data_IF_095124245953
#
_entry.id   IF_095124245953
#
_cell.length_a   1.000
_cell.length_b   1.000
_cell.length_c   1.000
_cell.angle_alpha   90.00
_cell.angle_beta   90.00
_cell.angle_gamma   90.00
#
_symmetry.space_group_name_H-M   'P 1'
#
loop_
_entity.id
_entity.type
_entity.pdbx_description
1 polymer ?
#
# COMPACT_ATOMS: atom_id res chain seq x y z
N UNK A 1 -19.06 22.08 -1.47
CA UNK A 1 -18.94 21.06 -2.67
C UNK A 1 -17.06 21.16 -3.43
N UNK A 2 -16.29 19.98 -2.85
CA UNK A 2 -14.92 20.14 -3.68
C UNK A 2 -14.61 19.36 -4.49
N UNK A 3 -13.61 20.48 -5.27
CA UNK A 3 -13.00 19.23 -6.89
C UNK A 3 -11.86 18.49 -6.25
N UNK A 4 -11.68 17.32 -6.29
CA UNK A 4 -10.34 16.52 -5.86
C UNK A 4 -9.79 16.00 -6.94
N UNK A 5 -8.66 16.33 -7.32
CA UNK A 5 -7.54 15.20 -8.36
C UNK A 5 -6.74 14.25 -7.35
N UNK A 6 -7.12 13.41 -7.71
CA UNK A 6 -5.65 12.03 -7.27
C UNK A 6 -4.89 11.78 -8.68
N UNK A 7 -3.62 11.63 -8.03
CA UNK A 7 -2.60 11.58 -9.01
C UNK A 7 -1.70 11.01 -8.42
N UNK A 8 -1.68 9.23 -9.14
CA UNK A 8 -0.62 8.16 -8.68
C UNK A 8 0.03 7.72 -9.89
N UNK A 9 1.03 7.10 -9.99
CA UNK A 9 1.92 6.21 -11.12
C UNK A 9 1.05 5.19 -11.73
N UNK A 10 0.30 4.91 -11.06
CA UNK A 10 -0.26 3.31 -10.86
C UNK A 10 -1.78 3.27 -10.26
N UNK A 11 -2.76 2.74 -10.14
CA UNK A 11 -3.61 2.34 -9.51
C UNK A 11 -3.47 0.79 -9.00
N UNK A 12 -2.26 0.65 -7.89
CA UNK A 12 -2.14 -0.87 -7.64
C UNK A 12 -2.47 -1.16 -6.52
N UNK A 13 -3.70 -0.82 -5.73
CA UNK A 13 -4.20 -1.79 -4.41
C UNK A 13 -5.51 -0.65 -4.24
N UNK A 14 -6.15 -0.33 -5.34
CA UNK A 14 -7.11 0.62 -5.01
C UNK A 14 -7.34 1.44 -4.03
N UNK A 15 -6.30 2.10 -3.49
CA UNK A 15 -6.44 3.11 -2.58
C UNK A 15 -7.20 4.54 -3.46
N UNK A 16 -6.47 5.25 -4.55
CA UNK A 16 -7.16 5.85 -5.15
C UNK A 16 -8.14 6.02 -5.25
N UNK A 17 -8.53 4.67 -5.58
CA UNK A 17 -10.19 4.83 -6.49
C UNK A 17 -10.92 4.91 -5.46
N UNK A 18 -10.75 4.44 -4.27
CA UNK A 18 -11.52 4.40 -3.28
C UNK A 18 -11.44 5.35 -2.52
N UNK A 19 -10.69 6.55 -2.20
CA UNK A 19 -10.99 7.44 -2.24
C UNK A 19 -11.58 8.47 -2.84
N UNK A 20 -11.28 8.08 -4.35
CA UNK A 20 -12.23 8.80 -5.36
C UNK A 20 -13.88 8.36 -5.04
N UNK A 21 -14.22 7.18 -4.84
CA UNK A 21 -15.34 6.54 -4.83
C UNK A 21 -15.84 7.67 -3.53
N UNK A 22 -15.34 7.50 -2.24
CA UNK A 22 -15.80 8.15 -1.01
C UNK A 22 -16.33 9.88 -1.07
N UNK A 23 -14.88 10.19 -1.77
CA UNK A 23 -15.55 11.25 -2.31
C UNK A 23 -16.36 11.94 -2.91
N UNK A 24 -16.84 11.46 -3.98
CA UNK A 24 -17.84 11.49 -4.60
C UNK A 24 -19.21 11.02 -3.41
N UNK A 25 -19.42 9.93 -3.30
CA UNK A 25 -19.96 9.34 -2.24
C UNK A 25 -20.39 10.56 -0.54
N UNK A 26 -19.95 11.32 -0.46
CA UNK A 26 -19.68 12.59 0.33
C UNK A 26 -20.15 13.86 -0.60
N UNK A 27 -20.43 13.79 -1.49
CA UNK A 27 -21.23 15.12 -2.32
C UNK A 27 -19.83 15.59 -2.95
N UNK A 28 -18.46 15.40 -3.06
CA UNK A 28 -17.67 15.97 -4.05
C UNK A 28 -17.49 15.77 -5.26
N UNK A 29 -16.65 16.40 -5.97
CA UNK A 29 -16.29 15.86 -7.09
C UNK A 29 -14.78 15.41 -7.06
N UNK A 30 -14.46 14.09 -7.59
CA UNK A 30 -13.18 13.54 -7.58
C UNK A 30 -12.75 13.08 -8.62
N UNK A 31 -11.82 12.76 -8.64
CA UNK A 31 -11.32 12.40 -10.14
C UNK A 31 -10.01 11.57 -9.90
N UNK A 32 -9.65 10.24 -10.73
CA UNK A 32 -7.89 10.14 -10.42
C UNK A 32 -7.39 9.96 -12.01
N UNK A 33 -5.94 10.48 -11.72
CA UNK A 33 -5.34 10.31 -13.04
C UNK A 33 -4.19 9.55 -12.45
N UNK A 34 -3.97 8.20 -13.80
CA UNK A 34 -3.01 7.18 -13.74
C UNK A 34 -1.88 7.80 -14.65
N UNK A 35 -0.61 8.31 -14.53
CA UNK A 35 0.36 7.88 -15.06
C UNK A 35 0.39 7.18 -16.90
N UNK A 36 0.45 5.34 -15.56
CA UNK A 36 0.02 4.42 -16.63
C UNK A 36 -0.99 3.60 -15.99
N UNK A 37 -1.07 2.28 -16.58
CA UNK A 37 -1.93 1.19 -16.54
C UNK A 37 -1.26 0.17 -15.70
N UNK A 38 -2.36 -0.25 -14.47
CA UNK A 38 -1.22 -1.24 -13.22
C UNK A 38 -1.48 -2.47 -14.27
N UNK A 39 -0.85 -3.66 -14.28
CA UNK A 39 -1.14 -5.11 -14.72
C UNK A 39 -2.40 -5.82 -13.48
N UNK A 40 -2.65 -4.97 -12.90
CA UNK A 40 -3.86 -5.50 -11.87
C UNK A 40 -5.26 -4.94 -12.70
N UNK A 41 -6.03 -5.58 -12.39
CA UNK A 41 -7.48 -5.51 -12.96
C UNK A 41 -8.31 -4.36 -12.18
N UNK A 42 -7.48 -2.96 -11.55
CA UNK A 42 -8.52 -2.48 -10.68
C UNK A 42 -8.70 -1.25 -11.51
N UNK A 43 -9.52 -0.63 -11.55
CA UNK A 43 -10.48 0.38 -11.78
C UNK A 43 -9.79 1.83 -12.62
N UNK A 44 -9.78 2.38 -13.37
CA UNK A 44 -9.32 3.45 -13.52
C UNK A 44 -10.22 4.23 -14.53
N UNK A 45 -9.50 5.85 -13.68
CA UNK A 45 -10.76 6.59 -14.27
C UNK A 45 -9.85 7.21 -15.56
N UNK A 46 -8.69 7.95 -15.29
CA UNK A 46 -8.19 8.70 -16.69
C UNK A 46 -6.93 8.05 -16.33
N UNK A 47 -6.65 7.82 -17.66
CA UNK A 47 -5.12 7.21 -17.60
C UNK A 47 -3.95 8.01 -18.90
N UNK A 48 -3.17 8.48 -18.37
CA UNK A 48 -2.26 8.94 -19.50
C UNK A 48 -1.61 8.39 -20.54
N UNK A 49 -1.73 6.97 -20.49
CA UNK A 49 -0.72 6.18 -20.80
C UNK A 49 0.72 6.26 -21.29
N UNK A 50 1.56 6.74 -19.94
CA UNK A 50 2.70 7.17 -20.40
C UNK A 50 3.89 6.08 -20.69
N UNK A 51 4.95 6.22 -21.07
CA UNK A 51 6.34 5.03 -21.35
C UNK A 51 6.65 5.18 -20.14
N UNK A 52 7.82 4.03 -19.95
CA UNK A 52 8.98 4.11 -18.92
C UNK A 52 8.18 4.71 -17.01
N UNK A 53 6.89 3.88 -17.03
CA UNK A 53 6.59 4.59 -15.56
C UNK A 53 6.79 2.92 -15.31
N UNK A 54 7.12 3.05 -13.89
CA UNK A 54 7.58 2.39 -12.51
C UNK A 54 6.83 1.03 -13.00
N UNK A 55 7.84 -0.04 -12.71
CA UNK A 55 7.38 -1.48 -12.74
C UNK A 55 7.24 -1.74 -14.31
N UNK A 56 7.34 -1.13 -15.18
CA UNK A 56 7.43 -1.37 -17.14
C UNK A 56 8.22 -2.62 -17.54
N UNK A 57 8.50 -3.01 -18.26
CA UNK A 57 10.01 -3.73 -18.50
C UNK A 57 11.02 -2.90 -19.13
N UNK A 58 10.70 -2.01 -19.63
CA UNK A 58 11.59 -1.01 -20.25
C UNK A 58 12.05 -0.21 -19.00
N UNK A 59 11.95 0.14 -17.78
CA UNK A 59 11.51 1.35 -16.75
C UNK A 59 12.84 0.24 -15.86
N UNK A 60 12.18 -1.42 -15.95
CA UNK A 60 13.10 -2.61 -15.36
C UNK A 60 14.31 -2.66 -15.97
N UNK A 61 14.29 -2.67 -16.94
CA UNK A 61 15.80 -2.76 -17.92
C UNK A 61 16.70 -1.32 -17.57
N UNK A 62 15.84 -0.36 -17.48
CA UNK A 62 16.77 1.28 -17.34
C UNK A 62 17.29 1.09 -16.20
N UNK A 63 16.63 0.41 -15.03
CA UNK A 63 16.90 0.42 -13.50
C UNK A 63 18.25 -0.65 -13.46
N UNK A 64 18.22 -1.52 -13.98
CA UNK A 64 19.23 -2.72 -14.55
C UNK A 64 20.42 -2.27 -14.71
N UNK A 65 20.26 -1.24 -15.81
CA UNK A 65 21.32 -0.88 -16.80
C UNK A 65 22.03 0.67 -15.70
N UNK A 66 20.96 1.59 -14.71
CA UNK A 66 21.72 2.32 -14.17
C UNK A 66 22.61 1.45 -13.01
N UNK A 67 22.05 0.38 -12.27
CA UNK A 67 22.82 -0.22 -11.28
C UNK A 67 23.71 -0.83 -11.70
N UNK A 68 24.19 -1.52 -12.82
CA UNK A 68 25.15 -2.12 -13.16
C UNK A 68 26.30 -1.03 -13.40
N UNK A 69 25.57 0.41 -13.42
CA UNK A 69 27.06 1.28 -13.47
C UNK A 69 27.10 2.12 -12.04
N UNK A 70 25.92 2.09 -10.71
CA UNK A 70 26.30 2.33 -9.63
C UNK A 70 26.18 1.30 -8.91
N UNK A 71 27.14 0.51 -7.95
CA UNK A 71 26.85 -0.35 -7.32
C UNK A 71 26.62 0.02 -5.86
N UNK A 72 26.06 1.26 -5.58
CA UNK A 72 25.73 1.99 -3.93
C UNK A 72 24.16 2.14 -4.10
N UNK A 73 23.04 1.40 -2.89
CA UNK A 73 22.48 1.87 -2.45
C UNK A 73 21.87 3.38 -2.68
N UNK A 74 20.77 3.72 -3.08
CA UNK A 74 20.27 5.74 -2.89
C UNK A 74 21.18 6.11 -1.93
N UNK A 75 22.01 7.31 -2.00
CA UNK A 75 21.77 8.18 -1.23
C UNK A 75 21.19 8.73 -0.13
N UNK A 76 20.83 8.41 0.83
CA UNK A 76 19.51 9.22 1.60
C UNK A 76 20.02 10.22 1.99
N UNK A 77 19.91 11.18 2.15
CA UNK A 77 20.42 12.85 2.34
C UNK A 77 19.31 13.07 3.67
N UNK A 78 19.96 12.75 4.58
CA UNK A 78 19.32 13.32 5.71
C UNK A 78 19.01 14.64 6.17
N UNK A 79 18.11 15.38 5.57
CA UNK A 79 17.87 16.89 5.60
C UNK A 79 17.11 17.16 7.03
N UNK A 80 17.80 17.61 8.35
CA UNK A 80 17.33 17.77 9.38
C UNK A 80 15.73 16.62 10.54
N UNK A 81 16.49 15.32 9.51
CA UNK A 81 15.58 14.34 10.23
C UNK A 81 14.97 13.33 9.43
N UNK A 82 14.69 14.16 8.03
CA UNK A 82 13.86 13.94 7.04
C UNK A 82 14.52 13.64 5.95
N UNK A 83 13.88 12.28 5.34
CA UNK A 83 14.98 11.64 4.19
C UNK A 83 14.39 12.23 2.99
N UNK A 84 15.37 12.42 1.85
CA UNK A 84 14.82 13.61 0.67
C UNK A 84 15.66 12.68 -0.20
N UNK A 85 14.77 12.31 -1.34
CA UNK A 85 15.28 11.74 -2.95
C UNK A 85 16.13 13.10 -3.48
N UNK A 86 17.09 12.51 -3.87
CA UNK A 86 18.02 13.35 -4.86
C UNK A 86 18.52 11.94 -5.96
N UNK A 87 18.82 12.61 -7.15
CA UNK A 87 19.81 11.73 -8.39
C UNK A 87 20.80 12.02 -7.55
N UNK A 88 21.15 10.48 -8.14
CA UNK A 88 22.58 9.77 -7.53
C UNK A 88 23.56 10.03 -8.61
N UNK A 89 23.42 10.83 -9.52
CA UNK A 89 24.20 10.88 -10.03
C UNK A 89 23.85 12.22 -11.55
N UNK A 90 24.87 12.60 -12.46
CA UNK A 90 24.26 13.79 -13.31
C UNK A 90 23.49 13.44 -14.60
N UNK A 91 24.06 11.98 -14.90
CA UNK A 91 23.90 10.91 -15.47
C UNK A 91 22.19 10.33 -15.41
N UNK A 92 21.66 10.21 -14.07
CA UNK A 92 20.45 9.85 -13.36
C UNK A 92 19.40 11.06 -14.06
N UNK A 93 20.21 12.29 -13.50
CA UNK A 93 19.30 13.85 -13.76
C UNK A 93 18.79 14.02 -14.97
N UNK A 94 19.86 13.09 -16.16
CA UNK A 94 19.90 13.48 -17.66
C UNK A 94 18.65 12.45 -17.83
N UNK A 95 18.48 11.42 -17.47
CA UNK A 95 17.83 10.85 -17.68
C UNK A 95 16.30 11.05 -17.71
N UNK A 96 16.20 11.66 -16.53
CA UNK A 96 14.76 11.96 -15.74
C UNK A 96 14.33 13.14 -16.38
N UNK A 97 15.22 14.32 -16.90
CA UNK A 97 14.93 15.04 -17.88
C UNK A 97 14.46 14.62 -19.19
N UNK A 98 15.34 13.57 -19.52
CA UNK A 98 14.72 12.98 -21.30
C UNK A 98 13.69 12.15 -20.91
N UNK A 99 13.14 11.15 -20.22
CA UNK A 99 11.47 10.88 -19.68
C UNK A 99 10.66 12.47 -19.58
N UNK A 100 11.14 13.28 -18.81
CA UNK A 100 9.93 14.21 -18.62
C UNK A 100 9.74 14.97 -19.97
N UNK A 101 10.69 15.08 -20.99
CA UNK A 101 10.47 15.66 -22.01
C UNK A 101 9.97 15.35 -22.98
N UNK A 102 9.66 13.29 -22.64
CA UNK A 102 8.94 12.87 -23.72
C UNK A 102 8.03 12.14 -23.36
N UNK A 103 7.58 13.00 -21.69
CA UNK A 103 5.98 12.69 -20.96
C UNK A 103 5.66 13.99 -21.44
N UNK A 104 6.27 15.22 -21.83
CA UNK A 104 5.36 16.57 -21.82
C UNK A 104 4.13 16.76 -22.54
N UNK A 105 4.88 16.04 -24.14
CA UNK A 105 3.29 16.24 -24.99
C UNK A 105 1.87 15.38 -24.26
N UNK A 106 2.25 14.88 -24.05
CA UNK A 106 0.75 13.41 -23.31
C UNK A 106 0.24 14.31 -22.24
N UNK A 107 1.53 14.34 -20.88
CA UNK A 107 0.88 15.59 -20.21
C UNK A 107 0.04 16.32 -20.08
N UNK A 108 0.60 17.66 -21.20
CA UNK A 108 0.09 18.70 -21.25
C UNK A 108 -1.27 18.61 -22.28
N UNK A 109 -1.21 17.80 -23.02
CA UNK A 109 -2.30 17.20 -24.32
C UNK A 109 -3.55 16.80 -22.48
N UNK A 110 -3.43 15.87 -21.97
CA UNK A 110 -3.96 15.33 -20.58
C UNK A 110 -4.41 16.59 -19.86
N UNK A 111 -3.60 17.43 -19.45
CA UNK A 111 -4.54 18.79 -18.49
C UNK A 111 -4.81 19.38 -19.09
N UNK A 112 -5.12 19.55 -20.80
CA UNK A 112 -5.91 20.70 -21.38
C UNK A 112 -7.31 19.57 -21.83
N UNK A 113 -7.34 18.02 -21.99
CA UNK A 113 -8.12 17.69 -22.73
C UNK A 113 -9.14 16.89 -21.21
N UNK A 114 -8.88 17.35 -20.05
CA UNK A 114 -9.44 16.98 -18.77
C UNK A 114 -9.58 17.81 -17.65
N UNK A 115 -9.28 19.22 -17.85
CA UNK A 115 -9.22 20.42 -17.54
C UNK A 115 -8.54 19.88 -16.15
N UNK A 116 -7.10 19.33 -15.90
CA UNK A 116 -6.87 18.99 -14.92
C UNK A 116 -5.84 20.30 -14.16
N UNK A 117 -6.06 21.13 -14.37
CA UNK A 117 -5.76 22.29 -13.24
C UNK A 117 -6.75 22.94 -12.67
N UNK A 118 -7.95 22.56 -12.85
CA UNK A 118 -9.24 22.92 -12.37
C UNK A 118 -9.93 22.48 -11.06
N UNK A 119 -9.11 21.99 -10.24
CA UNK A 119 -9.25 21.42 -9.01
C UNK A 119 -8.99 21.85 -7.82
N UNK A 120 -9.61 22.11 -6.52
CA UNK A 120 -9.15 22.76 -5.70
C UNK A 120 -8.47 22.35 -4.76
N UNK A 121 -8.36 20.65 -4.28
CA UNK A 121 -6.95 20.00 -4.37
C UNK A 121 -6.59 18.80 -5.25
N UNK A 122 -5.08 18.85 -4.64
CA UNK A 122 -4.55 17.92 -5.33
C UNK A 122 -3.38 16.86 -4.68
N UNK A 123 -4.31 15.76 -4.61
CA UNK A 123 -3.89 14.47 -3.90
C UNK A 123 -2.99 13.75 -4.60
N UNK A 124 -1.42 14.00 -4.17
CA UNK A 124 -0.26 13.05 -4.71
C UNK A 124 -0.22 11.92 -4.23
N UNK A 125 0.11 10.55 -4.68
CA UNK A 125 0.16 9.33 -4.41
C UNK A 125 1.92 9.37 -4.07
N UNK A 126 2.23 8.57 -3.24
CA UNK A 126 3.57 8.61 -3.20
C UNK A 126 4.58 9.97 -3.30
N UNK A 127 3.54 11.22 -2.88
CA UNK A 127 3.89 12.56 -2.47
C UNK A 127 5.05 12.93 -4.26
N UNK A 128 4.51 12.21 -5.34
CA UNK A 128 4.93 12.54 -6.57
C UNK A 128 3.86 13.66 -7.57
N UNK A 129 4.45 14.44 -8.03
CA UNK A 129 3.94 15.07 -9.63
C UNK A 129 3.57 14.82 -10.70
N UNK A 130 3.37 15.34 -11.92
CA UNK A 130 3.32 14.62 -12.93
C UNK A 130 5.00 14.87 -13.68
N UNK A 131 5.47 15.66 -13.38
CA UNK A 131 7.07 16.02 -13.60
C UNK A 131 7.79 16.26 -11.92
N UNK A 132 9.40 15.73 -12.62
CA UNK A 132 10.49 15.25 -10.83
C UNK A 132 10.42 16.91 -11.15
N UNK A 133 11.07 17.90 -11.53
CA UNK A 133 10.96 18.92 -11.30
C UNK A 133 9.58 19.93 -10.72
N UNK A 134 8.60 19.32 -10.14
CA UNK A 134 7.72 19.88 -9.88
C UNK A 134 7.09 21.02 -10.30
N UNK A 135 7.00 21.35 -11.56
CA UNK A 135 7.08 22.56 -12.18
C UNK A 135 5.25 22.90 -12.58
N UNK A 136 4.72 21.55 -12.31
CA UNK A 136 3.34 22.27 -11.98
C UNK A 136 2.58 22.07 -10.93
N UNK A 137 3.38 21.38 -10.00
CA UNK A 137 3.03 21.93 -8.77
C UNK A 137 3.23 23.08 -8.38
N UNK A 138 4.65 23.65 -8.47
CA UNK A 138 4.26 24.86 -8.69
C UNK A 138 3.39 25.97 -8.98
N UNK A 139 3.18 25.73 -10.28
CA UNK A 139 1.94 26.28 -11.11
C UNK A 139 0.63 26.28 -10.08
N UNK A 140 0.47 25.20 -9.71
CA UNK A 140 -1.09 24.81 -8.69
C UNK A 140 -1.05 25.67 -7.43
N UNK A 141 -0.05 25.65 -6.89
CA UNK A 141 0.17 26.79 -5.35
C UNK A 141 0.05 28.10 -5.88
N UNK A 142 0.51 28.36 -7.35
CA UNK A 142 0.55 29.98 -7.75
C UNK A 142 -1.07 30.09 -7.86
N UNK A 143 -1.24 29.48 -8.14
CA UNK A 143 -3.35 29.50 -8.35
C UNK A 143 -4.18 29.41 -6.92
N UNK A 144 -3.46 29.19 -5.83
CA UNK A 144 -3.95 28.53 -4.43
C UNK A 144 -4.74 27.55 -4.85
N UNK A 145 -4.14 26.15 -5.47
CA UNK A 145 -4.82 25.02 -4.82
C UNK A 145 -3.97 24.15 -3.72
N UNK A 146 -4.95 23.25 -2.99
CA UNK A 146 -4.00 22.98 -2.02
C UNK A 146 -3.53 21.52 -2.44
N UNK A 147 -2.17 21.13 -1.91
CA UNK A 147 -1.58 19.88 -2.22
C UNK A 147 -1.51 19.06 -1.52
N UNK A 148 -1.91 17.51 -1.02
CA UNK A 148 -1.32 16.74 -0.16
C UNK A 148 -1.24 15.27 -0.74
N UNK A 149 0.45 15.41 -0.03
CA UNK A 149 1.07 14.23 -0.01
C UNK A 149 0.69 12.81 0.37
N UNK A 150 0.35 11.65 0.28
CA UNK A 150 0.12 10.78 0.52
C UNK A 150 1.34 9.22 0.03
N UNK A 151 1.93 9.01 1.49
CA UNK A 151 3.00 8.10 0.97
C UNK A 151 2.25 6.53 1.58
N UNK A 152 2.82 5.66 1.21
CA UNK A 152 2.56 4.43 1.19
C UNK A 152 3.62 3.65 1.05
N UNK A 153 3.36 2.58 1.73
CA UNK A 153 4.51 1.29 1.62
C UNK A 153 5.79 1.51 2.14
N UNK A 154 6.70 1.25 0.94
CA UNK A 154 8.43 2.00 1.02
C UNK A 154 8.81 2.93 0.46
N UNK A 155 7.71 3.86 0.25
CA UNK A 155 7.79 5.33 -0.24
C UNK A 155 8.98 6.49 0.39
N UNK A 156 8.63 6.14 1.78
CA UNK A 156 10.13 6.88 2.62
C UNK A 156 10.70 6.29 3.01
N UNK A 157 10.87 4.80 3.01
CA UNK A 157 11.66 3.87 3.67
C UNK A 157 12.79 4.10 2.33
N UNK A 158 12.53 3.92 1.26
CA UNK A 158 13.61 3.41 0.26
C UNK A 158 13.80 4.67 -0.90
N UNK A 159 12.89 5.63 -0.64
CA UNK A 159 12.97 6.92 -1.89
C UNK A 159 13.39 8.30 -1.02
N UNK A 160 12.38 8.37 0.00
CA UNK A 160 12.40 9.69 0.83
C UNK A 160 11.10 10.67 0.26
N UNK A 161 10.84 12.24 0.38
CA UNK A 161 10.18 13.01 0.03
C UNK A 161 11.54 13.42 -1.39
N UNK A 162 10.11 14.20 -2.00
CA UNK A 162 11.00 15.27 -2.91
C UNK A 162 10.91 16.46 -2.69
N UNK A 163 11.81 16.83 -2.10
CA UNK A 163 12.19 17.80 -1.79
C UNK A 163 11.42 19.35 -1.68
N UNK A 164 11.16 19.86 -3.00
CA UNK A 164 10.54 20.79 -3.75
C UNK A 164 8.96 20.26 -3.28
N UNK A 165 8.35 19.33 -3.79
CA UNK A 165 6.80 19.03 -3.28
C UNK A 165 6.49 19.09 -2.21
N UNK A 166 7.09 18.88 -0.98
CA UNK A 166 7.37 18.44 0.10
C UNK A 166 6.53 19.86 0.90
N UNK A 167 7.91 20.63 0.62
CA UNK A 167 8.07 22.48 0.90
C UNK A 167 6.64 23.02 0.45
N UNK A 168 6.51 22.37 -0.94
CA UNK A 168 4.34 23.07 -1.41
C UNK A 168 3.76 22.62 -0.82
N UNK A 169 3.62 21.35 -0.07
CA UNK A 169 2.77 20.41 0.53
C UNK A 169 1.75 21.21 2.02
N UNK A 170 1.05 21.20 2.02
CA UNK A 170 -0.43 21.52 3.10
C UNK A 170 -0.32 20.24 3.72
N UNK A 171 -0.34 19.63 3.02
CA UNK A 171 -0.90 17.89 4.03
C UNK A 171 0.18 16.66 4.08
N UNK A 172 1.30 16.16 4.97
CA UNK A 172 1.54 14.90 4.38
C UNK A 172 0.55 14.45 5.16
N UNK A 173 0.69 13.10 4.48
CA UNK A 173 -0.23 11.94 5.25
C UNK A 173 0.18 10.36 5.13
N UNK A 174 0.34 9.56 6.06
CA UNK A 174 0.97 8.14 5.73
C UNK A 174 0.05 6.99 5.94
N UNK A 175 -0.40 5.35 5.00
CA UNK A 175 -0.54 4.68 6.57
C UNK A 175 0.54 3.63 7.39
N UNK A 176 1.43 4.08 6.58
CA UNK A 176 2.95 3.22 7.52
C UNK A 176 2.94 4.01 8.78
N UNK A 177 2.97 2.95 9.90
CA UNK A 177 3.37 3.87 10.52
C UNK A 177 4.70 3.90 11.14
N UNK A 178 5.20 3.43 10.84
CA UNK A 178 6.97 3.43 10.97
C UNK A 178 7.83 4.80 10.14
N UNK A 179 6.43 5.54 9.04
CA UNK A 179 6.72 6.77 8.48
C UNK A 179 6.78 8.04 9.28
N UNK A 180 5.78 7.70 10.59
CA UNK A 180 6.21 8.81 11.08
C UNK A 180 7.52 9.37 12.04
N UNK A 181 8.43 8.24 11.44
CA UNK A 181 9.76 8.39 12.43
C UNK A 181 10.49 9.09 11.65
N UNK A 182 10.31 8.95 10.14
CA UNK A 182 10.73 9.47 8.83
C UNK A 182 10.60 10.58 8.48
N UNK A 183 9.74 11.20 8.71
CA UNK A 183 9.50 12.84 8.90
C UNK A 183 8.16 13.46 9.62
N UNK A 184 8.56 14.44 10.13
CA UNK A 184 8.00 14.66 11.99
C UNK A 184 6.59 15.58 10.64
N UNK A 185 6.15 16.26 10.13
CA UNK A 185 5.02 16.67 9.89
C UNK A 185 4.03 15.79 8.90
N UNK A 186 4.02 14.43 8.63
CA UNK A 186 3.64 13.47 8.31
C UNK A 186 2.43 13.14 9.59
N UNK A 187 1.15 13.13 8.97
CA UNK A 187 -0.09 12.65 10.11
C UNK A 187 -0.42 11.24 9.86
N UNK A 188 -0.83 10.38 10.55
CA UNK A 188 -1.00 8.98 10.30
C UNK A 188 -2.78 8.99 9.89
N UNK A 189 -3.33 8.31 8.80
CA UNK A 189 -4.11 7.81 8.34
C UNK A 189 -4.38 6.81 7.95
N UNK A 190 -5.59 6.12 8.29
CA UNK A 190 -6.15 4.33 8.02
C UNK A 190 -6.13 4.23 6.99
N UNK A 191 -5.69 3.27 6.00
CA UNK A 191 -6.34 2.93 4.65
C UNK A 191 -7.58 2.67 4.07
N UNK A 192 -8.05 3.61 3.35
CA UNK A 192 -9.50 3.71 3.16
C UNK A 192 -9.75 2.21 2.32
N UNK A 193 -10.81 1.81 3.14
CA UNK A 193 -10.93 0.05 2.47
C UNK A 193 -12.23 -0.09 2.42
N UNK A 194 -12.83 -0.64 1.20
CA UNK A 194 -14.45 -1.01 0.77
C UNK A 194 -14.97 -2.09 2.25
N UNK A 195 -14.86 -2.18 2.99
CA UNK A 195 -15.69 -3.36 3.77
C UNK A 195 -17.14 -4.19 3.38
N UNK A 196 -18.22 -3.29 2.56
CA UNK A 196 -19.04 -3.81 2.36
C UNK A 196 -19.74 -4.74 1.18
N UNK A 197 -18.14 -4.53 0.65
CA UNK A 197 -17.82 -5.80 -0.37
C UNK A 197 -17.85 -7.26 -0.22
N UNK A 198 -17.30 -7.72 1.11
CA UNK A 198 -17.12 -8.67 1.76
C UNK A 198 -17.93 -9.38 2.24
N UNK A 199 -18.52 -10.63 2.10
CA UNK A 199 -19.15 -11.46 2.74
C UNK A 199 -18.69 -12.29 3.73
N UNK A 200 -19.54 -12.08 5.05
CA UNK A 200 -18.48 -12.38 6.26
C UNK A 200 -19.41 -14.06 6.19
N UNK A 201 -17.82 -14.98 6.21
CA UNK A 201 -18.16 -16.91 6.47
C UNK A 201 -19.11 -16.89 7.87
N UNK A 202 -19.88 -17.53 7.60
CA UNK A 202 -20.96 -17.98 8.37
C UNK A 202 -20.69 -19.68 9.05
N UNK A 203 -19.82 -20.47 8.65
CA UNK A 203 -19.49 -21.58 9.33
C UNK A 203 -17.83 -21.96 9.05
N UNK A 204 -17.53 -22.75 9.83
CA UNK A 204 -16.20 -23.52 9.86
C UNK A 204 -16.46 -24.50 9.22
N UNK A 205 -14.97 -24.83 8.51
CA UNK A 205 -15.00 -26.14 8.31
C UNK A 205 -14.82 -27.50 9.23
N UNK A 206 -15.26 -28.92 8.68
CA UNK A 206 -14.60 -29.69 9.83
C UNK A 206 -13.01 -29.79 10.20
N UNK A 207 -12.62 -29.81 8.91
CA UNK A 207 -10.93 -29.44 8.70
C UNK A 207 -10.28 -28.11 9.07
N UNK A 208 -9.83 -27.59 9.59
CA UNK A 208 -9.53 -26.38 9.31
C UNK A 208 -8.61 -25.77 8.66
N UNK A 209 -8.95 -25.07 7.96
CA UNK A 209 -8.17 -24.48 6.71
C UNK A 209 -7.34 -22.90 7.30
N UNK A 210 -5.94 -22.94 6.91
CA UNK A 210 -5.39 -21.47 7.03
C UNK A 210 -4.58 -21.05 6.05
N UNK A 211 -5.20 -20.04 5.76
CA UNK A 211 -4.89 -19.32 4.44
C UNK A 211 -2.94 -18.24 4.40
N UNK A 212 -3.17 -18.11 3.93
CA UNK A 212 -1.15 -17.22 4.08
C UNK A 212 -1.50 -16.94 2.31
N UNK A 213 -1.34 -15.12 2.32
CA UNK A 213 -1.46 -14.45 1.10
C UNK A 213 -0.21 -14.31 0.45
N UNK A 214 0.89 -14.46 0.75
CA UNK A 214 2.05 -13.42 0.16
C UNK A 214 2.07 -12.81 -1.31
N UNK A 215 2.12 -11.46 -1.11
CA UNK A 215 2.66 -10.70 -2.20
C UNK A 215 4.28 -10.35 -2.52
N UNK A 216 4.79 -10.70 -1.51
CA UNK A 216 6.62 -10.82 -1.27
C UNK A 216 6.76 -12.26 -0.11
N UNK A 217 7.63 -13.11 -0.39
CA UNK A 217 8.09 -14.11 0.84
C UNK A 217 8.80 -13.92 1.84
N UNK A 218 10.03 -12.66 1.41
CA UNK A 218 10.87 -12.27 2.29
C UNK A 218 9.92 -11.10 3.62
N UNK A 219 9.17 -10.15 2.64
CA UNK A 219 8.76 -9.01 3.28
C UNK A 219 7.29 -9.81 4.43
N UNK A 220 6.83 -10.84 4.04
CA UNK A 220 5.74 -11.74 4.81
C UNK A 220 6.10 -12.53 6.20
N UNK A 221 7.55 -12.96 5.90
CA UNK A 221 8.28 -13.95 6.84
C UNK A 221 7.32 -15.28 6.40
N UNK A 222 7.34 -15.55 4.46
CA UNK A 222 6.30 -16.76 4.24
C UNK A 222 6.58 -17.97 4.96
N UNK A 223 8.64 -18.47 4.96
CA UNK A 223 9.25 -19.83 5.37
C UNK A 223 8.55 -20.17 6.43
N UNK A 224 8.49 -19.29 7.67
CA UNK A 224 8.46 -19.18 9.16
C UNK A 224 6.99 -19.47 9.34
N UNK A 225 6.02 -19.06 8.36
CA UNK A 225 4.31 -19.61 8.27
C UNK A 225 4.25 -20.71 8.40
N UNK A 226 5.44 -20.96 6.81
CA UNK A 226 4.80 -22.54 6.03
C UNK A 226 5.26 -23.34 7.37
N UNK A 227 5.90 -23.28 7.68
CA UNK A 227 6.95 -24.33 9.12
C UNK A 227 5.91 -24.37 10.18
N UNK A 228 5.66 -23.28 10.87
CA UNK A 228 4.62 -23.42 11.93
C UNK A 228 3.20 -23.92 11.25
N UNK A 229 2.81 -23.78 10.20
CA UNK A 229 1.55 -24.58 9.67
C UNK A 229 1.60 -25.50 9.70
N UNK A 230 2.90 -26.29 8.60
CA UNK A 230 3.18 -27.90 8.90
C UNK A 230 3.54 -28.38 10.20
N UNK A 231 3.86 -28.25 11.75
CA UNK A 231 3.45 -28.84 12.64
C UNK A 231 2.22 -28.68 13.09
N UNK A 232 0.91 -27.77 12.51
CA UNK A 232 -0.05 -27.80 13.09
C UNK A 232 -0.65 -28.90 12.12
N UNK A 233 -0.37 -29.10 11.20
CA UNK A 233 -1.06 -30.19 10.26
C UNK A 233 -0.26 -31.74 10.55
N UNK A 234 0.48 -31.73 10.84
CA UNK A 234 1.02 -32.62 11.97
C UNK A 234 -0.02 -33.12 13.11
N UNK A 235 -0.05 -32.30 13.69
CA UNK A 235 -0.52 -32.17 15.21
C UNK A 235 -2.19 -32.38 15.29
N UNK A 236 -2.91 -31.21 14.71
CA UNK A 236 -4.03 -31.14 14.39
C UNK A 236 -4.80 -31.56 13.22
N UNK A 237 -4.20 -32.36 12.08
CA UNK A 237 -4.95 -32.19 10.87
C UNK A 237 -5.07 -31.30 10.23
N UNK A 238 -4.97 -29.79 10.52
CA UNK A 238 -5.64 -28.35 9.24
C UNK A 238 -4.67 -28.47 8.17
N UNK A 239 -5.06 -27.34 7.49
CA UNK A 239 -4.64 -27.53 6.42
C UNK A 239 -4.21 -26.09 6.22
N UNK A 240 -2.85 -25.94 5.49
CA UNK A 240 -2.66 -24.41 4.82
C UNK A 240 -2.95 -24.47 3.60
N UNK A 241 -3.63 -23.27 3.30
CA UNK A 241 -3.89 -22.77 2.06
C UNK A 241 -2.63 -21.50 1.56
N UNK A 242 -1.94 -21.80 0.80
CA UNK A 242 -0.80 -20.79 0.39
C UNK A 242 -1.44 -20.02 -0.87
N UNK A 243 -1.47 -19.03 -0.53
CA UNK A 243 -2.57 -18.31 -1.86
C UNK A 243 -1.23 -17.68 -2.75
N UNK A 244 -0.81 -18.35 -3.63
CA UNK A 244 0.50 -17.32 -4.48
C UNK A 244 0.40 -17.28 -5.70
N UNK A 245 0.66 -16.86 -6.84
CA UNK A 245 0.31 -16.01 -8.21
C UNK A 245 -1.09 -15.71 -8.89
N UNK A 246 -1.80 -16.21 -7.89
CA UNK A 246 -3.47 -15.76 -8.23
C UNK A 246 -3.75 -14.17 -8.75
N UNK A 247 -4.99 -14.41 -9.40
CA UNK A 247 -5.74 -12.88 -9.17
C UNK A 247 -6.06 -12.66 -7.88
N UNK A 248 -7.07 -11.35 -7.86
CA UNK A 248 -7.21 -10.40 -6.58
C UNK A 248 -8.20 -11.29 -6.80
N UNK A 249 -8.82 -11.33 -7.58
CA UNK A 249 -10.69 -12.54 -7.30
C UNK A 249 -10.29 -13.61 -6.74
N UNK A 250 -9.74 -14.58 -7.25
CA UNK A 250 -9.13 -15.94 -6.83
C UNK A 250 -8.65 -16.21 -5.63
N UNK A 251 -7.59 -14.97 -5.01
CA UNK A 251 -7.39 -14.69 -3.83
C UNK A 251 -8.27 -14.72 -2.78
N UNK A 252 -9.13 -13.66 -2.93
CA UNK A 252 -10.49 -13.73 -2.50
C UNK A 252 -11.44 -14.54 -2.41
N UNK A 253 -11.79 -15.52 -2.82
CA UNK A 253 -12.06 -16.48 -3.14
C UNK A 253 -12.13 -17.69 -2.19
N UNK A 254 -10.26 -18.15 -1.97
CA UNK A 254 -9.88 -18.65 -1.59
C UNK A 254 -9.87 -18.57 0.00
N UNK A 255 -9.49 -17.23 0.18
CA UNK A 255 -9.35 -16.58 1.82
C UNK A 255 -10.97 -17.24 2.25
N UNK A 256 -12.11 -16.81 2.01
CA UNK A 256 -13.31 -17.36 1.70
C UNK A 256 -13.40 -18.90 2.34
N UNK A 257 -12.70 -19.69 2.12
CA UNK A 257 -12.69 -20.95 2.41
C UNK A 257 -11.96 -21.10 3.48
N UNK A 258 -11.14 -20.32 4.11
CA UNK A 258 -9.96 -20.74 5.30
C UNK A 258 -11.11 -19.90 6.79
N UNK A 259 -10.70 -20.83 7.59
CA UNK A 259 -10.85 -20.32 9.20
C UNK A 259 -9.98 -19.62 9.84
N UNK A 260 -8.65 -19.55 9.64
CA UNK A 260 -8.06 -18.60 10.45
C UNK A 260 -7.14 -17.89 9.26
N UNK A 261 -6.50 -16.64 9.09
CA UNK A 261 -5.83 -15.86 8.09
C UNK A 261 -4.69 -15.77 9.16
N UNK A 262 -2.87 -16.04 8.49
CA UNK A 262 -2.08 -15.57 8.93
C UNK A 262 -1.33 -14.38 7.99
N UNK A 263 -0.79 -12.96 7.99
CA UNK A 263 -0.71 -12.35 7.08
C UNK A 263 0.86 -11.92 6.84
N UNK A 264 1.43 -11.85 8.16
CA UNK A 264 2.95 -11.79 8.11
C UNK A 264 3.47 -12.13 9.39
N UNK A 265 5.08 -12.21 9.48
CA UNK A 265 5.60 -12.47 10.97
C UNK A 265 7.16 -11.60 10.53
N UNK A 266 7.29 -10.71 11.77
CA UNK A 266 8.43 -10.06 11.33
C UNK A 266 7.76 -8.47 10.47
N UNK A 267 8.81 -7.76 10.49
CA UNK A 267 8.20 -5.77 10.14
C UNK A 267 9.45 -5.84 9.15
N UNK A 268 9.67 -6.65 8.28
CA UNK A 268 10.71 -6.44 7.38
C UNK A 268 9.92 -5.72 6.07
N UNK A 269 8.54 -5.60 5.84
CA UNK A 269 8.09 -5.27 4.55
C UNK A 269 7.26 -3.79 5.42
N UNK A 270 7.62 -3.59 6.79
CA UNK A 270 6.68 -2.35 7.02
C UNK A 270 6.11 -2.80 8.79
N UNK A 271 5.49 -1.72 9.63
CA UNK A 271 5.31 -2.28 11.08
C UNK A 271 3.91 -2.82 10.29
N UNK A 272 2.47 -3.16 10.92
CA UNK A 272 1.49 -3.37 11.05
C UNK A 272 0.67 -4.33 10.14
N UNK A 273 -0.78 -3.85 9.98
CA UNK A 273 -1.45 -4.59 9.07
C UNK A 273 -1.57 -4.28 7.92
N UNK A 274 -1.76 -5.14 6.73
CA UNK A 274 -2.06 -4.80 5.04
C UNK A 274 -3.58 -4.88 4.56
N UNK A 275 -3.54 -4.78 3.34
CA UNK A 275 -4.94 -4.95 2.57
C UNK A 275 -5.51 -6.61 2.52
N UNK A 276 -3.98 -7.34 3.06
CA UNK A 276 -4.65 -8.43 3.21
C UNK A 276 -5.15 -9.19 4.74
N UNK A 277 -4.87 -8.38 5.63
CA UNK A 277 -5.33 -8.16 7.02
C UNK A 277 -6.78 -7.80 7.29
N UNK A 278 -6.90 -7.25 6.34
CA UNK A 278 -8.54 -6.10 6.04
C UNK A 278 -9.38 -6.62 5.27
N UNK A 279 -8.78 -7.38 4.22
CA UNK A 279 -10.00 -8.83 3.59
C UNK A 279 -10.34 -9.77 4.38
N UNK A 280 -9.49 -10.72 5.47
CA UNK A 280 -9.86 -11.58 6.08
C UNK A 280 -10.54 -11.10 7.56
N UNK A 281 -10.04 -9.80 7.95
CA UNK A 281 -11.01 -8.98 8.95
C UNK A 281 -12.64 -8.91 8.42
N UNK A 282 -12.55 -8.16 6.98
CA UNK A 282 -13.83 -8.16 6.60
C UNK A 282 -15.31 -9.26 6.28
N UNK A 283 -14.60 -10.44 6.38
CA UNK A 283 -14.66 -11.97 6.04
C UNK A 283 -15.32 -12.39 7.19
N UNK A 284 -14.73 -12.04 8.53
CA UNK A 284 -15.11 -11.94 10.14
C UNK A 284 -14.05 -13.40 10.14
N UNK A 285 -12.87 -13.34 9.45
CA UNK A 285 -11.92 -14.38 9.68
C UNK A 285 -10.83 -13.51 10.59
N UNK A 286 -10.64 -14.30 11.68
CA UNK A 286 -9.44 -14.40 12.85
C UNK A 286 -7.83 -14.25 12.13
N UNK A 287 -7.26 -13.13 12.07
CA UNK A 287 -5.83 -12.80 11.54
C UNK A 287 -4.68 -12.36 12.50
N UNK A 288 -3.87 -13.35 12.26
CA UNK A 288 -2.40 -13.37 13.74
C UNK A 288 -1.70 -12.42 11.78
N UNK A 289 -1.39 -11.36 12.72
CA UNK A 289 -0.09 -10.33 12.10
C UNK A 289 1.18 -10.24 13.19
N UNK A 290 2.27 -9.81 12.97
CA UNK A 290 3.07 -8.89 13.41
C UNK A 290 2.68 -7.58 13.70
N UNK A 291 3.05 -6.86 15.07
CA UNK A 291 3.10 -5.81 15.26
C UNK A 291 4.44 -5.66 15.79
N UNK A 292 4.86 -3.96 15.77
CA UNK A 292 6.10 -3.27 16.61
C UNK A 292 5.61 -3.37 17.89
N UNK A 293 5.52 -3.22 18.98
CA UNK A 293 5.21 -2.65 20.67
C UNK A 293 4.51 -1.26 20.55
N UNK A 294 5.23 -0.41 20.06
CA UNK A 294 4.80 0.95 19.99
C UNK A 294 2.95 1.12 18.70
N UNK A 295 3.62 0.08 17.48
CA UNK A 295 2.42 -0.03 16.58
C UNK A 295 1.23 -0.59 17.33
N UNK A 296 1.08 -1.60 18.22
CA UNK A 296 0.27 -2.22 19.22
C UNK A 296 -0.61 -1.18 20.15
N UNK A 297 0.58 -0.74 20.78
CA UNK A 297 0.21 0.28 21.64
C UNK A 297 -0.67 1.69 21.30
N UNK A 298 -0.44 1.54 19.82
CA UNK A 298 -0.92 2.92 19.21
C UNK A 298 -2.30 2.59 18.94
N UNK A 299 -2.28 1.29 18.32
CA UNK A 299 -3.64 0.55 17.59
C UNK A 299 -4.33 0.26 18.52
N UNK A 300 -4.22 0.13 19.96
CA UNK A 300 -5.62 -0.05 21.25
C UNK A 300 -6.41 -1.18 20.77
N UNK A 301 -7.02 -1.96 21.44
CA UNK A 301 -8.20 -2.74 21.27
C UNK A 301 -8.55 -3.05 19.36
N UNK A 302 -7.62 -3.56 19.26
CA UNK A 302 -7.56 -4.09 18.11
C UNK A 302 -8.00 -5.68 18.16
N UNK A 303 -8.49 -6.12 16.95
CA UNK A 303 -8.85 -7.49 16.89
C UNK A 303 -7.32 -8.49 16.80
N UNK A 304 -6.95 -7.99 16.14
CA UNK A 304 -5.61 -9.03 15.67
C UNK A 304 -4.96 -9.95 16.96
N UNK A 305 -4.44 -11.14 16.68
CA UNK A 305 -3.74 -11.75 17.47
C UNK A 305 -2.32 -11.42 16.85
N UNK A 306 -1.64 -10.96 18.15
CA UNK A 306 -0.78 -10.10 17.46
C UNK A 306 0.74 -11.78 17.82
N UNK A 307 1.56 -11.79 16.68
CA UNK A 307 2.67 -12.95 16.42
C UNK A 307 3.95 -12.38 16.06
N UNK A 308 5.17 -13.05 16.40
CA UNK A 308 6.58 -12.91 15.95
C UNK A 308 6.89 -14.56 15.78
N UNK A 309 8.14 -14.43 15.26
CA UNK A 309 9.44 -15.50 15.54
C UNK A 309 9.06 -16.29 16.31
N UNK A 310 8.65 -15.94 17.88
CA UNK A 310 9.45 -16.70 19.04
C UNK A 310 7.66 -17.75 19.17
N UNK A 311 6.72 -17.13 18.77
CA UNK A 311 5.67 -17.30 19.75
C UNK A 311 4.71 -18.11 18.64
N UNK A 312 4.66 -17.83 17.41
CA UNK A 312 3.54 -17.82 16.31
C UNK A 312 2.99 -19.65 16.42
N UNK A 313 4.20 -20.28 16.59
CA UNK A 313 3.48 -22.30 16.60
C UNK A 313 3.20 -21.83 17.82
N UNK A 314 2.82 -21.33 19.32
CA UNK A 314 2.27 -21.75 20.44
C UNK A 314 0.70 -20.71 19.82
N UNK A 315 0.59 -19.39 19.53
CA UNK A 315 -0.43 -18.76 18.98
C UNK A 315 -1.49 -19.27 18.27
N UNK A 316 -0.66 -19.74 16.87
CA UNK A 316 -1.81 -20.43 16.26
C UNK A 316 -2.57 -21.83 16.62
N UNK A 317 -1.67 -22.48 17.46
CA UNK A 317 -1.83 -24.04 18.33
C UNK A 317 -3.56 -23.18 18.95
N UNK A 318 -3.19 -22.36 19.59
CA UNK A 318 -4.16 -21.74 20.78
C UNK A 318 -5.32 -21.11 19.60
N UNK A 319 -5.45 -20.75 18.78
CA UNK A 319 -6.25 -20.76 17.62
C UNK A 319 -6.87 -21.66 17.38
N UNK A 320 -6.22 -22.98 16.77
CA UNK A 320 -6.61 -24.31 16.29
C UNK A 320 -7.84 -24.52 17.50
N UNK A 321 -7.21 -24.73 18.88
CA UNK A 321 -7.61 -25.66 19.88
C UNK A 321 -8.69 -24.65 20.49
N UNK A 322 -9.02 -23.34 20.40
CA UNK A 322 -10.06 -22.24 21.25
C UNK A 322 -10.75 -21.95 19.86
N UNK A 323 -12.02 -22.96 19.71
CA UNK A 323 -13.40 -22.16 18.56
C UNK A 323 -13.75 -21.29 19.48
N UNK A 324 -14.19 -20.63 20.84
CA UNK A 324 -14.50 -19.43 20.93
C UNK A 324 -13.94 -18.40 20.96
N UNK A 325 -12.49 -18.36 20.76
CA UNK A 325 -11.56 -17.05 20.40
C UNK A 325 -11.59 -16.76 18.76
N UNK A 326 -11.76 -18.36 18.00
CA UNK A 326 -12.00 -18.01 16.92
C UNK A 326 -13.53 -17.11 16.45
N UNK A 327 -14.18 -17.37 16.81
CA UNK A 327 -15.07 -16.87 16.17
C UNK A 327 -15.80 -15.23 17.37
N UNK A 328 -14.65 -14.95 18.30
CA UNK A 328 -14.85 -13.57 18.96
C UNK A 328 -13.86 -13.11 17.99
N UNK A 329 -13.04 -13.46 17.72
CA UNK A 329 -11.61 -12.47 16.74
C UNK A 329 -12.19 -12.63 15.62
N UNK A 330 -13.05 -12.95 15.11
CA UNK A 330 -13.50 -13.37 13.39
C UNK A 330 -14.79 -11.58 14.05
N UNK A 331 -15.49 -11.75 14.91
CA UNK A 331 -16.39 -11.11 14.76
C UNK A 331 -15.84 -9.03 15.32
N UNK A 332 -15.09 -9.40 16.06
CA UNK A 332 -14.35 -8.25 16.45
C UNK A 332 -13.28 -7.31 15.26
N UNK A 333 -13.36 -8.24 14.36
CA UNK A 333 -12.26 -8.17 13.15
C UNK A 333 -13.14 -7.48 11.92
N UNK A 334 -14.35 -8.15 11.95
CA UNK A 334 -15.57 -7.76 11.26
C UNK A 334 -15.77 -6.04 11.71
N UNK A 335 -16.19 -6.04 12.90
CA UNK A 335 -16.63 -4.56 13.45
C UNK A 335 -15.65 -3.91 13.26
N UNK A 336 -14.41 -4.09 13.78
CA UNK A 336 -13.23 -3.11 13.42
C UNK A 336 -13.01 -2.63 12.19
N UNK A 337 -13.00 -3.27 10.95
CA UNK A 337 -12.85 -2.00 9.76
C UNK A 337 -13.82 -2.02 8.99
#
# INVERSE_FOLDING_TARGET
MLRILHLCDQNWVSTASTFVKYHRKFGNQSRMVTLSRCKGEFEEDICLNLPLVRGNRLDMALKRAVNLVHSNAPKIDDAGGIRVWKPRSGFESFLFNLRDTLWGPRIYSGIERYDLLNFDIYHLESGSGFFRDSRIIKKLKAMGKRIVCYYLGTDLRDRGVIPEIDALSDLNITTEFDHLALHPGLRFSFLPFETGAFKVREKENERLRICHAPRNRLFKGTERIIEACRRMEERHGVELVLIEGKTHAEALRLKMTCDIAIDQIGNVGGTGYGVNSLETLSMGIPTLTSFTPEFDAFLADHPFIVVNQDNITEKLEQVILDRGLRLRKGREGRAFV
#
